data_IF_019308224034
#
_entry.id   IF_019308224034
#
_cell.length_a   1.000
_cell.length_b   1.000
_cell.length_c   1.000
_cell.angle_alpha   90.00
_cell.angle_beta   90.00
_cell.angle_gamma   90.00
#
_symmetry.space_group_name_H-M   'P 1'
#
loop_
_entity.id
_entity.type
_entity.pdbx_description
1 polymer ?
#
# COMPACT_ATOMS: atom_id res chain seq x y z
N UNK A 1 -41.67 -24.20 -1.43
CA UNK A 1 -41.79 -23.38 0.04
C UNK A 1 -40.71 -22.47 0.64
N UNK A 2 -40.91 -21.34 0.12
CA UNK A 2 -40.39 -20.13 -0.40
C UNK A 2 -39.70 -19.69 1.34
N UNK A 3 -38.82 -19.90 1.68
CA UNK A 3 -38.76 -18.96 3.23
C UNK A 3 -38.35 -17.83 2.94
N UNK A 4 -38.66 -17.11 3.34
CA UNK A 4 -38.72 -15.49 3.38
C UNK A 4 -38.54 -15.24 4.65
N UNK A 5 -36.95 -15.67 5.11
CA UNK A 5 -36.18 -15.05 5.56
C UNK A 5 -35.70 -13.46 5.41
N UNK A 6 -37.50 -12.76 6.23
CA UNK A 6 -37.02 -11.48 6.53
C UNK A 6 -35.35 -11.21 7.23
N UNK A 7 -34.42 -10.55 6.49
CA UNK A 7 -33.31 -9.77 7.16
C UNK A 7 -33.38 -9.00 8.16
N UNK A 8 -33.66 -10.25 9.38
CA UNK A 8 -33.92 -9.11 10.40
C UNK A 8 -32.15 -8.37 10.30
N UNK A 9 -32.38 -7.23 11.04
CA UNK A 9 -31.07 -6.15 10.50
C UNK A 9 -30.25 -6.43 12.23
N UNK A 10 -29.88 -7.39 12.40
CA UNK A 10 -29.51 -7.72 13.61
C UNK A 10 -28.27 -8.33 13.03
N UNK A 11 -27.15 -8.92 12.15
CA UNK A 11 -26.40 -8.60 11.60
C UNK A 11 -25.68 -7.26 12.49
N UNK A 12 -24.75 -7.43 12.98
CA UNK A 12 -23.83 -6.65 13.85
C UNK A 12 -23.02 -5.73 12.95
N UNK A 13 -22.77 -4.30 13.04
CA UNK A 13 -21.34 -3.73 12.00
C UNK A 13 -20.59 -4.61 11.54
N UNK A 14 -19.93 -5.53 12.35
CA UNK A 14 -18.86 -6.76 11.86
C UNK A 14 -19.41 -7.78 10.92
N UNK A 15 -20.50 -8.14 10.25
CA UNK A 15 -20.79 -8.37 9.32
C UNK A 15 -20.87 -8.52 8.09
N UNK A 16 -21.27 -6.39 8.22
CA UNK A 16 -21.52 -5.90 6.80
C UNK A 16 -19.82 -5.46 6.28
N UNK A 17 -19.09 -5.37 7.41
CA UNK A 17 -17.94 -5.12 7.52
C UNK A 17 -17.08 -6.22 6.55
N UNK A 18 -17.19 -6.97 7.11
CA UNK A 18 -16.45 -8.67 6.41
C UNK A 18 -17.06 -8.81 5.22
N UNK A 19 -18.12 -8.48 4.53
CA UNK A 19 -18.55 -8.78 3.15
C UNK A 19 -18.02 -7.86 2.29
N UNK A 20 -17.58 -6.48 2.51
CA UNK A 20 -16.72 -5.62 2.01
C UNK A 20 -14.94 -5.99 2.17
N UNK A 21 -14.69 -6.45 2.92
CA UNK A 21 -13.53 -6.86 3.37
C UNK A 21 -12.80 -7.91 2.65
N UNK A 22 -13.51 -8.72 2.55
CA UNK A 22 -13.21 -10.32 1.73
C UNK A 22 -13.11 -10.26 0.21
N UNK A 23 -13.47 -9.64 -0.57
CA UNK A 23 -13.27 -9.67 -2.18
C UNK A 23 -11.98 -8.76 -2.01
N UNK A 24 -11.65 -7.40 -1.41
CA UNK A 24 -10.70 -6.89 -1.39
C UNK A 24 -9.37 -7.45 -0.68
N UNK A 25 -9.50 -7.84 0.59
CA UNK A 25 -8.35 -8.99 1.22
C UNK A 25 -8.21 -9.94 -0.27
N UNK A 26 -8.75 -10.53 -1.20
CA UNK A 26 -7.91 -11.73 -2.13
C UNK A 26 -7.80 -10.69 -3.37
N UNK A 27 -8.25 -9.45 -3.80
CA UNK A 27 -7.35 -8.73 -4.61
C UNK A 27 -6.15 -8.33 -4.12
N UNK A 28 -5.83 -7.81 -2.71
CA UNK A 28 -4.53 -7.85 -2.29
C UNK A 28 -3.89 -8.73 -2.39
N UNK A 29 -4.03 -10.12 -1.76
CA UNK A 29 -3.44 -11.41 -2.02
C UNK A 29 -2.88 -11.45 -3.32
N UNK A 30 -3.29 -11.43 -4.02
CA UNK A 30 -3.32 -11.37 -5.64
C UNK A 30 -2.04 -10.47 -6.26
N UNK A 31 -2.50 -9.07 -5.45
CA UNK A 31 -1.63 -7.69 -6.02
C UNK A 31 -0.44 -8.42 -5.28
N UNK A 32 -0.10 -8.89 -4.35
CA UNK A 32 0.97 -8.96 -2.97
C UNK A 32 2.30 -10.12 -3.85
N UNK A 33 1.22 -11.34 -4.54
CA UNK A 33 1.83 -12.07 -5.64
C UNK A 33 2.22 -11.95 -6.64
N UNK A 34 1.86 -10.90 -6.98
CA UNK A 34 2.56 -10.28 -8.42
C UNK A 34 3.41 -9.18 -8.41
N UNK A 35 3.51 -8.44 -7.16
CA UNK A 35 4.53 -7.31 -6.87
C UNK A 35 5.87 -8.06 -6.47
N UNK A 36 5.48 -9.32 -5.18
CA UNK A 36 6.61 -10.44 -5.21
C UNK A 36 7.48 -10.68 -6.25
N UNK A 37 7.13 -10.97 -7.25
CA UNK A 37 7.36 -11.38 -8.05
C UNK A 37 8.34 -10.64 -8.90
N UNK A 38 7.51 -9.73 -9.20
CA UNK A 38 7.96 -8.56 -10.23
C UNK A 38 8.76 -7.74 -9.66
N UNK A 39 9.35 -7.42 -8.26
CA UNK A 39 10.09 -6.63 -7.92
C UNK A 39 11.67 -7.29 -8.20
N UNK A 40 11.80 -8.33 -7.52
CA UNK A 40 12.89 -9.09 -8.15
C UNK A 40 13.84 -8.76 -9.70
N UNK A 41 12.49 -9.36 -10.48
CA UNK A 41 12.99 -9.02 -11.93
C UNK A 41 12.75 -7.49 -12.02
N UNK A 42 12.27 -6.61 -11.44
CA UNK A 42 12.29 -5.15 -11.94
C UNK A 42 13.88 -5.11 -11.28
N UNK A 43 14.65 -5.32 -10.24
CA UNK A 43 15.99 -4.80 -9.62
C UNK A 43 17.13 -5.43 -10.50
N UNK A 44 16.63 -6.51 -11.25
CA UNK A 44 17.29 -6.97 -12.03
C UNK A 44 17.65 -6.22 -13.51
N UNK A 45 16.65 -5.54 -14.03
CA UNK A 45 16.59 -4.85 -14.85
C UNK A 45 16.97 -3.50 -14.84
N UNK A 46 16.81 -2.84 -13.31
CA UNK A 46 17.61 -1.74 -12.99
C UNK A 46 18.72 -1.89 -11.85
N UNK A 47 19.64 -2.00 -12.42
CA UNK A 47 20.90 -2.19 -11.83
C UNK A 47 21.52 -0.71 -11.07
N UNK A 48 21.11 -0.04 -11.31
CA UNK A 48 21.38 1.46 -10.57
C UNK A 48 20.43 1.52 -9.53
N UNK A 49 19.03 0.97 -9.36
CA UNK A 49 18.44 0.95 -8.27
C UNK A 49 18.85 -0.12 -7.16
N UNK A 50 19.81 -0.24 -7.29
CA UNK A 50 20.58 -0.90 -6.01
C UNK A 50 20.83 -0.19 -4.93
N UNK A 51 20.29 0.95 -4.94
CA UNK A 51 20.64 2.08 -3.88
C UNK A 51 19.49 2.19 -3.09
N UNK A 52 17.64 1.55 -4.06
CA UNK A 52 16.93 1.44 -3.36
C UNK A 52 16.42 0.67 -2.37
N UNK A 53 15.93 0.71 -1.52
CA UNK A 53 15.56 -0.04 -0.83
C UNK A 53 14.17 -1.04 -1.28
N UNK A 54 14.75 -2.68 -1.49
CA UNK A 54 13.67 -3.50 -2.14
C UNK A 54 12.22 -3.34 -2.08
N UNK A 55 12.37 -3.02 -0.51
CA UNK A 55 10.56 -2.92 -0.19
C UNK A 55 10.28 -1.39 -0.52
N UNK A 56 11.09 -0.31 -0.75
CA UNK A 56 10.23 0.35 -1.13
C UNK A 56 9.98 0.43 -2.83
N UNK A 57 10.73 -0.06 -3.30
CA UNK A 57 10.05 -0.79 -4.80
C UNK A 57 9.11 -1.76 -4.99
N UNK A 58 9.28 -2.53 -4.13
CA UNK A 58 7.94 -3.46 -3.77
C UNK A 58 6.94 -2.38 -3.81
N UNK A 59 6.79 -1.38 -2.69
CA UNK A 59 5.89 -0.79 -2.17
C UNK A 59 5.12 0.24 -3.45
N UNK A 60 6.03 0.61 -4.26
CA UNK A 60 6.07 1.60 -5.62
C UNK A 60 5.52 0.36 -6.57
N UNK A 61 6.04 -0.79 -7.05
CA UNK A 61 5.10 -1.82 -7.52
C UNK A 61 3.61 -1.90 -7.38
N UNK A 62 3.71 -2.22 -5.43
CA UNK A 62 2.17 -2.43 -5.32
C UNK A 62 1.59 -0.93 -5.68
N UNK A 63 1.68 0.01 -5.37
CA UNK A 63 0.85 1.37 -5.45
C UNK A 63 0.82 1.25 -7.27
N UNK A 64 1.60 1.24 -8.07
CA UNK A 64 1.23 1.35 -9.23
C UNK A 64 0.36 0.54 -10.14
N UNK A 65 0.05 -1.21 -9.63
CA UNK A 65 -0.71 -2.20 -9.84
C UNK A 65 -2.23 -1.48 -9.24
N UNK A 66 -2.41 -0.86 -7.56
CA UNK A 66 -3.89 -0.68 -6.87
C UNK A 66 -4.21 0.32 -7.73
N UNK A 67 -3.43 1.38 -8.04
CA UNK A 67 -3.93 3.13 -8.68
C UNK A 67 -5.09 2.50 -10.08
N UNK A 68 -4.42 1.61 -10.76
CA UNK A 68 -5.47 1.42 -11.96
C UNK A 68 -6.55 0.28 -11.97
N UNK A 69 -6.12 -0.73 -10.84
CA UNK A 69 -6.90 -1.79 -10.17
C UNK A 69 -8.24 -0.98 -9.71
N UNK A 70 -8.23 0.06 -8.66
CA UNK A 70 -9.25 0.66 -8.06
C UNK A 70 -9.99 1.77 -8.84
N UNK A 71 -9.54 2.91 -10.04
CA UNK A 71 -9.93 3.50 -10.72
C UNK A 71 -11.04 2.53 -11.50
N UNK A 72 -10.26 1.34 -12.06
CA UNK A 72 -10.96 0.76 -13.09
C UNK A 72 -12.61 0.19 -12.52
N UNK A 73 -12.86 0.02 -10.62
CA UNK A 73 -13.44 -0.14 -10.17
C UNK A 73 -14.21 1.10 -9.89
N UNK A 74 -13.79 2.45 -9.35
CA UNK A 74 -14.68 3.39 -9.38
C UNK A 74 -15.27 3.94 -10.95
N UNK A 75 -15.02 4.11 -11.72
CA UNK A 75 -15.15 4.14 -13.40
C UNK A 75 -16.18 3.15 -13.19
N UNK A 76 -16.52 1.56 -13.26
CA UNK A 76 -17.09 0.89 -13.31
C UNK A 76 -18.39 1.05 -12.48
N UNK A 77 -18.23 1.51 -11.40
CA UNK A 77 -19.20 2.19 -10.08
C UNK A 77 -20.06 3.26 -10.74
N UNK A 78 -19.37 4.18 -11.45
CA UNK A 78 -19.52 5.38 -12.18
C UNK A 78 -20.56 4.92 -12.95
N UNK A 79 -20.89 4.14 -14.00
CA UNK A 79 -21.41 3.24 -14.93
C UNK A 79 -21.11 4.16 -16.22
N UNK A 80 -19.64 4.33 -16.26
CA UNK A 80 -18.90 5.67 -17.20
C UNK A 80 -19.46 4.55 -18.59
N UNK A 81 -19.67 5.04 -20.03
CA UNK A 81 -19.51 4.28 -21.14
C UNK A 81 -18.02 3.51 -21.55
N UNK A 82 -17.70 2.48 -21.54
CA UNK A 82 -16.87 1.91 -22.18
C UNK A 82 -15.71 2.81 -22.75
N UNK A 83 -16.25 3.31 -23.71
CA UNK A 83 -15.24 4.39 -24.37
C UNK A 83 -14.40 5.31 -23.23
N UNK A 84 -15.56 6.36 -22.62
CA UNK A 84 -14.94 7.08 -21.55
C UNK A 84 -14.17 6.49 -20.78
N UNK A 85 -14.24 5.62 -20.23
CA UNK A 85 -13.43 4.25 -19.21
C UNK A 85 -12.16 3.86 -19.48
N UNK A 86 -11.92 3.68 -21.08
CA UNK A 86 -10.71 3.20 -21.47
C UNK A 86 -9.90 4.54 -21.90
N UNK A 87 -10.65 5.78 -22.06
CA UNK A 87 -9.63 6.94 -22.60
C UNK A 87 -9.39 7.57 -20.84
N UNK A 88 -10.12 7.74 -20.09
CA UNK A 88 -9.49 7.82 -18.68
C UNK A 88 -9.02 6.97 -17.93
N UNK A 89 -8.98 5.55 -18.12
CA UNK A 89 -7.40 4.78 -17.73
C UNK A 89 -5.89 4.99 -18.30
N UNK A 90 -6.42 5.02 -19.93
CA UNK A 90 -5.14 5.10 -21.13
C UNK A 90 -4.34 6.87 -20.47
N UNK A 91 -5.30 8.09 -20.23
CA UNK A 91 -5.00 9.07 -20.05
C UNK A 91 -4.31 8.69 -18.33
N UNK A 92 -4.98 8.19 -17.40
CA UNK A 92 -4.37 7.80 -16.21
C UNK A 92 -2.86 7.34 -16.09
N UNK A 93 -2.67 6.23 -17.03
CA UNK A 93 -1.61 5.29 -17.30
C UNK A 93 -0.56 6.39 -17.86
N UNK A 94 -0.55 7.27 -18.94
CA UNK A 94 0.19 8.38 -19.50
C UNK A 94 0.69 9.21 -17.77
N UNK A 95 -0.66 9.82 -17.73
CA UNK A 95 -0.35 10.73 -16.18
C UNK A 95 0.65 10.16 -15.13
N UNK A 96 0.39 8.69 -15.07
CA UNK A 96 1.53 8.27 -13.88
C UNK A 96 2.77 7.91 -14.74
N UNK A 97 2.60 7.50 -15.82
CA UNK A 97 4.31 6.90 -16.56
C UNK A 97 5.04 8.58 -16.45
N UNK A 98 3.88 9.33 -16.93
CA UNK A 98 5.50 10.50 -16.74
C UNK A 98 5.80 11.52 -15.31
N UNK A 99 4.63 11.13 -14.60
CA UNK A 99 4.89 11.50 -13.28
C UNK A 99 6.18 10.24 -12.58
N UNK A 100 6.42 9.27 -13.19
CA UNK A 100 6.95 8.02 -12.35
C UNK A 100 8.40 8.38 -13.02
N UNK A 101 8.58 8.35 -14.57
CA UNK A 101 9.72 9.35 -14.85
C UNK A 101 10.08 10.63 -14.27
N UNK A 102 9.52 11.21 -14.23
CA UNK A 102 10.09 12.38 -13.39
C UNK A 102 10.54 12.24 -11.88
N UNK A 103 9.45 11.68 -10.77
CA UNK A 103 9.72 11.50 -9.91
C UNK A 103 11.32 10.85 -9.24
N UNK A 104 11.35 9.36 -10.25
CA UNK A 104 12.37 8.20 -9.83
C UNK A 104 13.96 9.16 -10.54
N UNK A 105 13.47 9.74 -11.99
CA UNK A 105 14.86 10.11 -12.77
C UNK A 105 15.22 11.43 -13.02
N UNK A 106 14.22 12.34 -12.51
CA UNK A 106 14.41 13.95 -12.50
C UNK A 106 14.08 14.57 -11.22
N UNK A 107 14.96 15.28 -11.04
CA UNK A 107 15.09 15.96 -9.44
C UNK A 107 14.51 17.88 -9.75
N UNK A 108 13.29 17.97 -10.38
CA UNK A 108 13.39 18.90 -10.93
C UNK A 108 13.10 20.23 -9.55
N UNK A 109 13.14 21.25 -10.00
CA UNK A 109 12.78 22.41 -8.49
C UNK A 109 12.42 22.48 -8.14
N UNK A 110 10.94 22.31 -9.03
CA UNK A 110 9.70 22.64 -8.64
C UNK A 110 8.49 21.39 -9.51
N UNK A 111 7.32 21.63 -8.44
CA UNK A 111 6.00 20.28 -9.24
C UNK A 111 5.78 21.13 -10.78
N UNK A 112 5.89 22.38 -11.02
CA UNK A 112 5.45 22.53 -12.47
C UNK A 112 6.65 22.55 -13.37
N UNK A 113 7.91 22.57 -13.10
CA UNK A 113 8.88 22.96 -14.39
C UNK A 113 9.48 21.90 -15.13
N UNK A 114 8.56 22.16 -16.26
CA UNK A 114 9.35 21.53 -17.53
C UNK A 114 10.09 21.14 -17.83
N UNK A 115 11.56 21.70 -17.37
CA UNK A 115 13.29 21.63 -17.48
C UNK A 115 13.25 20.03 -18.14
N UNK A 116 12.52 19.11 -17.13
CA UNK A 116 13.17 17.51 -17.26
C UNK A 116 12.34 17.17 -18.41
N UNK A 117 11.72 17.78 -19.16
CA UNK A 117 11.75 17.23 -20.42
C UNK A 117 12.33 17.50 -21.52
N UNK A 118 12.92 18.66 -21.38
CA UNK A 118 14.21 18.70 -22.09
C UNK A 118 15.02 17.84 -21.76
N UNK A 119 15.89 17.48 -20.49
CA UNK A 119 16.74 16.49 -20.02
C UNK A 119 16.10 15.13 -20.96
N UNK A 120 15.01 14.94 -20.41
CA UNK A 120 14.55 13.28 -21.16
C UNK A 120 14.69 13.50 -22.63
N UNK A 121 14.34 14.36 -23.29
CA UNK A 121 14.80 14.62 -24.95
C UNK A 121 15.97 14.81 -25.45
N UNK A 122 17.39 15.16 -24.38
CA UNK A 122 18.59 15.19 -24.88
C UNK A 122 18.95 13.88 -24.64
N UNK A 123 18.47 12.71 -23.77
CA UNK A 123 18.81 11.60 -23.61
C UNK A 123 18.36 10.63 -24.13
N UNK A 124 17.20 10.71 -25.24
CA UNK A 124 16.83 10.06 -26.19
C UNK A 124 17.19 10.69 -27.21
N UNK A 125 17.71 11.65 -27.70
CA UNK A 125 18.54 11.70 -28.98
C UNK A 125 19.84 11.82 -28.85
N UNK A 126 20.70 11.47 -27.82
CA UNK A 126 21.88 10.79 -28.00
C UNK A 126 21.94 9.38 -27.90
N UNK A 127 22.21 8.81 -29.13
CA UNK A 127 22.46 7.89 -29.84
C UNK A 127 23.75 6.96 -28.45
N UNK A 128 23.30 5.87 -27.64
CA UNK A 128 24.32 4.90 -26.57
C UNK A 128 24.32 5.74 -25.75
N UNK A 129 23.58 6.72 -25.24
CA UNK A 129 23.21 7.38 -23.65
C UNK A 129 22.96 6.40 -23.10
N UNK A 130 23.65 6.01 -21.84
CA UNK A 130 23.76 4.87 -20.69
C UNK A 130 21.94 6.04 -20.06
N UNK A 131 21.60 6.69 -20.06
CA UNK A 131 20.59 7.16 -19.54
C UNK A 131 19.11 6.80 -20.07
N UNK A 132 19.05 6.86 -21.17
CA UNK A 132 17.60 6.76 -22.38
C UNK A 132 17.53 5.64 -21.55
N UNK A 133 18.66 4.20 -21.40
CA UNK A 133 18.37 2.53 -20.89
C UNK A 133 17.06 2.81 -19.42
N UNK A 134 17.61 3.73 -18.54
CA UNK A 134 17.16 3.77 -17.51
C UNK A 134 15.87 4.65 -17.73
N UNK A 135 15.11 5.53 -18.42
CA UNK A 135 13.98 5.91 -18.64
C UNK A 135 13.23 4.82 -19.48
N UNK A 136 13.77 4.22 -20.35
CA UNK A 136 13.14 3.22 -21.03
C UNK A 136 12.43 1.92 -19.91
N UNK A 137 12.90 1.46 -18.85
CA UNK A 137 13.50 0.76 -17.81
C UNK A 137 12.43 1.33 -16.90
N UNK A 138 12.00 2.50 -16.50
CA UNK A 138 11.07 3.01 -15.75
C UNK A 138 9.84 3.18 -16.34
N UNK A 139 9.72 3.31 -17.74
CA UNK A 139 8.58 3.40 -18.27
C UNK A 139 8.05 1.94 -18.34
N UNK A 140 8.43 0.96 -19.14
CA UNK A 140 8.66 -0.37 -19.24
C UNK A 140 7.81 -0.93 -17.95
N UNK A 141 8.07 -0.40 -16.93
CA UNK A 141 7.73 -0.92 -15.64
C UNK A 141 6.99 -0.41 -15.33
N UNK A 142 6.54 0.60 -15.49
CA UNK A 142 5.54 1.17 -15.23
C UNK A 142 4.19 0.88 -15.85
N UNK A 143 4.29 0.83 -16.91
CA UNK A 143 3.09 0.37 -18.40
C UNK A 143 3.22 -1.43 -17.52
N UNK A 144 4.04 -2.10 -17.34
CA UNK A 144 3.57 -3.62 -17.08
C UNK A 144 2.72 -3.42 -15.81
N UNK A 145 3.32 -2.79 -15.29
CA UNK A 145 2.88 -2.97 -13.68
C UNK A 145 1.48 -1.82 -13.77
N UNK A 146 0.86 -1.01 -14.74
CA UNK A 146 -0.49 -0.46 -14.39
C UNK A 146 -1.02 -1.63 -15.53
N UNK A 147 -0.90 -2.26 -16.86
CA UNK A 147 -1.31 -3.50 -17.38
C UNK A 147 -1.77 -4.29 -16.40
N UNK A 148 -0.78 -5.04 -15.44
CA UNK A 148 -0.96 -6.05 -14.66
C UNK A 148 -2.45 -5.64 -13.90
N UNK A 149 -1.71 -3.83 -13.26
CA UNK A 149 -3.42 -3.95 -12.27
C UNK A 149 -4.45 -4.07 -12.40
N UNK A 150 -4.62 -3.55 -13.94
CA UNK A 150 -5.83 -3.54 -14.98
C UNK A 150 -6.21 -4.98 -15.15
N UNK A 151 -5.46 -6.02 -15.70
CA UNK A 151 -5.56 -7.24 -16.06
C UNK A 151 -6.34 -7.84 -14.59
N UNK A 152 -6.00 -7.45 -13.65
CA UNK A 152 -6.31 -8.14 -11.82
C UNK A 152 -7.89 -7.28 -11.80
N UNK A 153 -8.14 -6.82 -12.09
CA UNK A 153 -9.11 -5.91 -11.89
C UNK A 153 -10.41 -5.92 -12.41
N UNK A 154 -10.01 -6.83 -13.77
CA UNK A 154 -11.11 -7.27 -14.63
C UNK A 154 -11.48 -8.84 -14.76
N UNK A 155 -10.84 -9.11 -14.51
CA UNK A 155 -11.06 -11.22 -14.26
C UNK A 155 -12.01 -11.71 -13.35
N UNK A 156 -12.75 -12.23 -13.71
CA UNK A 156 -13.73 -13.12 -12.85
C UNK A 156 -12.84 -13.84 -12.59
N UNK A 157 -13.38 -14.76 -10.45
CA UNK A 157 -12.01 -15.25 -10.39
C UNK A 157 -12.64 -17.13 -10.68
N UNK A 158 -11.58 -17.46 -11.53
CA UNK A 158 -11.36 -18.49 -11.69
C UNK A 158 -10.50 -19.57 -11.16
N UNK A 159 -10.80 -20.63 -10.41
CA UNK A 159 -9.16 -21.67 -9.91
C UNK A 159 -8.56 -22.26 -10.91
N UNK A 160 -9.16 -22.06 -11.95
CA UNK A 160 -8.64 -22.67 -12.80
C UNK A 160 -7.08 -21.50 -13.27
N UNK A 161 -7.49 -20.48 -13.59
CA UNK A 161 -6.78 -19.72 -14.14
C UNK A 161 -5.57 -19.56 -12.82
N UNK A 162 -6.68 -19.02 -11.62
CA UNK A 162 -5.69 -19.12 -10.70
C UNK A 162 -4.29 -20.00 -10.27
N UNK A 163 -4.96 -21.44 -10.46
CA UNK A 163 -4.08 -22.73 -10.25
C UNK A 163 -2.88 -22.74 -11.12
N UNK A 164 -3.32 -22.32 -12.24
CA UNK A 164 -2.12 -22.06 -13.64
C UNK A 164 -1.76 -21.32 -13.86
N UNK A 165 -1.53 -19.83 -13.04
CA UNK A 165 -0.54 -18.78 -13.02
C UNK A 165 0.44 -19.61 -11.45
N UNK A 166 -0.17 -20.17 -10.80
CA UNK A 166 0.62 -20.26 -9.41
C UNK A 166 1.60 -21.44 -9.61
N UNK A 167 1.28 -22.28 -10.74
CA UNK A 167 1.94 -23.57 -11.30
C UNK A 167 3.05 -22.62 -12.26
N UNK A 168 2.66 -21.81 -13.55
CA UNK A 168 3.46 -21.66 -14.35
C UNK A 168 4.44 -19.86 -13.59
N UNK A 169 4.51 -19.36 -12.48
CA UNK A 169 4.93 -18.85 -11.81
C UNK A 169 5.98 -19.44 -10.52
N UNK A 170 4.93 -20.51 -10.02
CA UNK A 170 6.34 -21.21 -9.41
C UNK A 170 7.12 -22.50 -9.57
N UNK A 171 6.79 -22.63 -11.21
CA UNK A 171 7.62 -23.94 -11.72
C UNK A 171 8.12 -23.36 -12.94
N UNK A 172 7.97 -22.03 -13.47
CA UNK A 172 8.65 -21.38 -14.32
C UNK A 172 9.94 -20.43 -13.86
N UNK A 173 9.00 -19.16 -13.22
CA UNK A 173 9.13 -17.80 -13.21
C UNK A 173 10.27 -17.62 -12.09
N UNK A 174 9.76 -18.47 -11.02
CA UNK A 174 10.83 -18.50 -9.84
C UNK A 174 11.62 -19.05 -9.96
N UNK A 175 12.20 -20.07 -10.91
CA UNK A 175 13.79 -20.87 -11.08
C UNK A 175 14.27 -19.83 -12.03
N UNK A 176 13.91 -19.13 -12.88
CA UNK A 176 14.14 -18.24 -13.32
C UNK A 176 14.52 -17.19 -13.47
N UNK A 177 13.84 -16.65 -12.05
CA UNK A 177 14.41 -15.11 -11.66
C UNK A 177 15.12 -15.85 -10.51
N UNK A 178 15.16 -16.77 -9.87
CA UNK A 178 15.93 -17.25 -8.59
C UNK A 178 17.63 -17.46 -9.95
N UNK A 179 17.67 -18.28 -10.60
CA UNK A 179 19.01 -18.26 -11.29
C UNK A 179 19.32 -17.02 -11.89
N UNK A 180 18.63 -16.00 -12.65
CA UNK A 180 18.95 -14.92 -12.89
C UNK A 180 19.60 -13.88 -11.16
N UNK A 181 19.14 -14.03 -10.61
CA UNK A 181 19.10 -13.32 -9.19
C UNK A 181 20.34 -13.74 -8.48
N UNK A 182 20.83 -14.90 -8.41
CA UNK A 182 21.95 -15.49 -7.90
C UNK A 182 23.03 -15.45 -8.43
N UNK A 183 23.25 -15.17 -9.99
CA UNK A 183 24.03 -14.10 -10.26
C UNK A 183 24.85 -12.93 -10.64
N UNK A 184 23.28 -12.40 -10.48
CA UNK A 184 23.43 -10.65 -10.29
C UNK A 184 22.90 -9.99 -9.56
N UNK A 185 22.72 -9.96 -8.50
CA UNK A 185 22.15 -9.30 -7.44
C UNK A 185 22.27 -9.16 -5.68
N UNK A 186 23.27 -8.87 -5.46
CA UNK A 186 23.81 -8.85 -3.80
C UNK A 186 23.05 -9.08 -2.76
N UNK A 187 21.83 -8.89 -2.84
CA UNK A 187 20.63 -8.88 -1.93
C UNK A 187 20.03 -9.92 -1.73
N UNK A 188 19.57 -10.37 -0.68
CA UNK A 188 18.34 -11.81 -0.65
C UNK A 188 17.57 -11.62 -0.74
N UNK A 189 17.18 -12.60 -1.90
CA UNK A 189 15.81 -12.37 -2.66
C UNK A 189 14.80 -12.89 -2.22
N UNK A 190 15.02 -14.06 -0.86
CA UNK A 190 14.11 -14.89 -0.21
C UNK A 190 12.95 -14.12 0.65
N UNK A 191 12.99 -13.14 0.84
CA UNK A 191 11.87 -12.35 1.21
C UNK A 191 10.82 -12.33 0.39
N UNK A 192 10.88 -12.16 -1.18
CA UNK A 192 9.62 -12.29 -1.96
C UNK A 192 9.51 -13.23 -2.61
N UNK A 193 10.46 -14.41 -2.33
CA UNK A 193 9.71 -15.74 -2.57
C UNK A 193 8.91 -16.49 -1.24
N UNK A 194 8.96 -15.83 0.01
CA UNK A 194 7.82 -16.63 0.59
C UNK A 194 7.08 -15.54 0.97
N UNK A 195 6.87 -14.34 0.62
CA UNK A 195 5.85 -13.10 0.23
C UNK A 195 4.80 -13.66 -0.80
N UNK A 196 5.71 -14.38 -2.11
CA UNK A 196 4.63 -15.14 -2.96
C UNK A 196 4.34 -15.83 -2.85
N UNK A 197 4.88 -17.10 -2.07
CA UNK A 197 3.93 -18.37 -2.01
C UNK A 197 2.90 -18.33 -0.85
N UNK A 198 3.34 -16.99 0.32
CA UNK A 198 1.89 -16.86 1.06
C UNK A 198 0.77 -16.30 0.37
N UNK A 199 1.32 -15.22 -0.31
CA UNK A 199 0.14 -14.53 -0.83
C UNK A 199 -0.27 -15.54 -2.15
N UNK A 200 0.37 -16.40 -2.97
CA UNK A 200 -0.66 -17.18 -3.62
C UNK A 200 -1.20 -18.33 -2.98
N UNK A 201 -0.79 -18.99 -1.47
CA UNK A 201 -1.51 -19.93 -0.83
C UNK A 201 -2.76 -19.21 -0.58
N UNK A 202 -2.79 -18.01 0.04
CA UNK A 202 -4.05 -17.40 0.29
C UNK A 202 -4.87 -16.93 -0.28
N UNK A 203 -4.48 -16.65 -1.68
CA UNK A 203 -5.29 -16.30 -2.65
C UNK A 203 -5.92 -17.41 -3.53
N UNK A 204 -5.42 -19.16 -3.28
CA UNK A 204 -5.88 -19.87 -3.92
C UNK A 204 -6.90 -20.87 -2.74
N UNK A 205 -6.68 -20.55 -1.46
CA UNK A 205 -7.80 -20.87 -0.37
C UNK A 205 -8.29 -20.20 -0.09
N UNK A 206 -8.71 -18.43 -0.53
CA UNK A 206 -9.44 -17.64 -0.76
C UNK A 206 -10.70 -17.55 -1.75
N UNK A 207 -9.96 -18.01 -3.19
CA UNK A 207 -10.99 -18.36 -4.09
C UNK A 207 -11.49 -19.62 -4.20
N UNK A 208 -11.53 -20.97 -3.49
CA UNK A 208 -11.59 -21.97 -3.40
C UNK A 208 -12.89 -21.57 -2.26
N UNK A 209 -12.58 -21.00 -1.01
CA UNK A 209 -13.72 -20.65 -0.16
C UNK A 209 -14.50 -19.95 -0.68
N UNK A 210 -14.39 -18.71 -1.96
CA UNK A 210 -15.52 -18.10 -3.01
C UNK A 210 -16.56 -19.54 -3.75
N UNK A 211 -15.38 -20.26 -4.24
CA UNK A 211 -16.55 -21.23 -4.77
C UNK A 211 -17.10 -22.08 -4.40
N UNK A 212 -16.87 -22.74 -3.46
CA UNK A 212 -18.19 -23.89 -2.33
C UNK A 212 -18.93 -22.68 -1.80
N UNK A 213 -19.12 -21.60 -1.61
CA UNK A 213 -19.94 -21.05 -1.71
C UNK A 213 -21.08 -20.42 -2.80
N UNK A 214 -20.34 -19.92 -3.88
CA UNK A 214 -20.76 -20.13 -5.15
C UNK A 214 -22.09 -21.35 -5.84
N UNK A 215 -21.46 -22.03 -4.77
CA UNK A 215 -21.93 -23.50 -5.33
C UNK A 215 -23.28 -24.15 -4.41
N UNK A 216 -22.80 -24.31 -3.37
CA UNK A 216 -23.84 -24.35 -2.31
C UNK A 216 -24.90 -23.65 -1.97
N UNK A 217 -25.68 -22.78 -3.18
CA UNK A 217 -27.14 -22.27 -2.86
C UNK A 217 -27.82 -22.05 -1.50
N UNK A 218 -27.67 -23.08 -0.68
CA UNK A 218 -28.77 -23.24 0.95
C UNK A 218 -27.93 -22.89 1.89
N UNK A 219 -26.49 -23.26 1.79
CA UNK A 219 -25.70 -22.62 2.97
C UNK A 219 -24.91 -21.52 3.06
N UNK A 220 -25.03 -20.24 3.35
CA UNK A 220 -23.93 -19.24 3.12
C UNK A 220 -23.07 -19.84 4.04
N UNK A 221 -22.07 -20.46 3.70
CA UNK A 221 -20.74 -20.73 4.72
C UNK A 221 -20.54 -19.27 6.16
N UNK A 222 -20.36 -19.11 6.78
CA UNK A 222 -20.09 -18.08 7.44
C UNK A 222 -18.37 -17.67 7.23
N UNK A 223 -17.96 -17.13 6.74
CA UNK A 223 -16.33 -16.79 6.77
C UNK A 223 -16.29 -15.70 8.06
N UNK A 224 -15.82 -16.34 8.91
CA UNK A 224 -15.49 -15.60 9.84
C UNK A 224 -13.86 -15.12 10.17
N UNK A 225 -13.74 -13.57 10.87
CA UNK A 225 -12.08 -13.35 10.66
C UNK A 225 -11.10 -14.17 11.10
N UNK A 226 -11.82 -15.22 12.29
CA UNK A 226 -11.26 -16.15 12.84
C UNK A 226 -10.91 -17.51 12.03
N UNK A 227 -11.82 -17.34 10.94
CA UNK A 227 -11.31 -18.84 9.77
C UNK A 227 -9.88 -17.83 9.11
N UNK A 228 -10.14 -16.50 8.80
CA UNK A 228 -8.99 -16.04 8.18
C UNK A 228 -7.66 -16.38 8.74
N UNK A 229 -7.80 -16.13 10.04
CA UNK A 229 -6.76 -16.12 10.58
C UNK A 229 -6.04 -17.31 11.00
N UNK A 230 -6.95 -18.56 10.69
CA UNK A 230 -6.40 -20.20 10.85
C UNK A 230 -5.99 -20.26 9.19
N UNK A 231 -6.69 -20.07 7.99
CA UNK A 231 -6.10 -20.25 7.02
C UNK A 231 -4.76 -19.46 6.77
N UNK A 232 -4.61 -17.99 7.54
CA UNK A 232 -3.72 -17.28 7.25
C UNK A 232 -2.22 -18.09 8.15
N UNK A 233 -2.58 -18.33 9.84
CA UNK A 233 -1.64 -19.08 10.09
C UNK A 233 -1.35 -21.09 9.33
N UNK A 234 -2.26 -21.51 9.02
CA UNK A 234 -1.75 -22.62 8.30
C UNK A 234 -1.03 -22.07 7.09
N UNK A 235 -1.25 -21.07 6.20
CA UNK A 235 -0.21 -20.73 4.74
C UNK A 235 0.77 -20.66 5.22
N UNK A 236 0.92 -19.78 6.63
CA UNK A 236 2.18 -19.19 7.13
C UNK A 236 2.82 -20.64 8.22
N UNK A 237 2.21 -21.65 7.91
CA UNK A 237 2.87 -22.40 8.68
C UNK A 237 3.37 -23.47 7.44
N UNK A 238 3.05 -23.74 6.50
CA UNK A 238 3.09 -23.74 5.32
C UNK A 238 4.95 -23.58 4.56
N UNK A 239 4.47 -22.35 4.64
CA UNK A 239 5.68 -21.53 4.38
C UNK A 239 6.88 -21.82 4.75
N UNK A 240 6.78 -21.46 6.22
CA UNK A 240 8.01 -21.34 7.56
C UNK A 240 8.42 -23.51 7.18
N UNK A 241 7.77 -24.11 7.09
CA UNK A 241 7.73 -25.57 7.30
C UNK A 241 8.62 -25.90 5.87
N UNK A 242 8.17 -25.39 4.88
CA UNK A 242 9.02 -25.56 3.11
C UNK A 242 10.37 -25.03 3.36
N UNK A 243 10.68 -23.39 4.30
CA UNK A 243 11.99 -22.77 4.45
C UNK A 243 12.69 -23.69 5.43
N UNK A 244 12.46 -24.20 6.28
CA UNK A 244 12.65 -25.19 7.15
C UNK A 244 13.78 -26.51 6.70
N UNK A 245 13.02 -27.19 5.71
CA UNK A 245 13.28 -28.06 5.03
C UNK A 245 14.28 -27.66 3.64
N UNK A 246 13.81 -26.43 3.06
CA UNK A 246 15.43 -26.07 2.04
C UNK A 246 16.40 -25.74 2.72
N UNK A 247 16.45 -25.18 3.77
CA UNK A 247 17.49 -25.03 4.95
C UNK A 247 18.21 -25.95 5.17
N UNK A 248 17.59 -27.22 5.55
CA UNK A 248 17.72 -28.43 5.97
C UNK A 248 18.86 -28.90 4.59
N UNK A 249 18.51 -29.12 3.35
CA UNK A 249 18.50 -29.38 2.02
C UNK A 249 20.10 -28.97 1.96
N UNK A 250 19.95 -27.40 1.68
CA UNK A 250 21.34 -26.25 1.51
C UNK A 250 22.16 -26.71 2.51
N UNK A 251 22.08 -27.32 3.17
CA UNK A 251 23.28 -27.71 4.67
C UNK A 251 23.92 -26.43 5.44
N UNK A 252 23.12 -25.26 5.27
CA UNK A 252 23.19 -24.47 5.35
C UNK A 252 23.50 -24.44 7.58
N UNK A 253 23.89 -23.50 8.26
CA UNK A 253 24.13 -23.43 9.33
C UNK A 253 22.56 -22.92 10.35
N UNK A 254 22.03 -23.04 11.24
CA UNK A 254 21.52 -22.60 11.70
C UNK A 254 21.13 -21.33 12.02
N UNK A 255 22.22 -20.49 11.74
CA UNK A 255 21.72 -19.13 11.28
C UNK A 255 21.52 -18.47 10.44
N UNK A 256 21.90 -18.90 9.45
CA UNK A 256 20.79 -19.18 7.62
C UNK A 256 19.56 -19.05 8.33
N UNK A 257 18.51 -20.23 9.16
CA UNK A 257 17.64 -20.28 9.48
C UNK A 257 16.77 -19.45 10.20
N UNK A 258 17.78 -18.89 11.28
CA UNK A 258 17.32 -17.99 12.05
C UNK A 258 17.06 -16.69 11.23
N UNK A 259 17.80 -16.00 10.20
CA UNK A 259 18.31 -15.04 8.88
C UNK A 259 16.89 -14.91 8.89
N UNK A 260 16.49 -16.56 8.10
CA UNK A 260 15.42 -16.17 7.54
C UNK A 260 13.82 -16.33 8.04
N UNK A 261 13.70 -16.47 9.13
CA UNK A 261 12.70 -16.00 9.91
C UNK A 261 12.72 -14.19 10.14
N UNK A 262 14.17 -13.56 9.74
CA UNK A 262 14.65 -12.40 9.71
C UNK A 262 13.44 -11.62 9.18
N UNK A 263 12.85 -11.55 7.64
CA UNK A 263 11.48 -10.90 7.36
C UNK A 263 10.61 -11.05 8.19
N UNK A 264 9.90 -11.93 8.49
CA UNK A 264 8.77 -12.28 9.28
C UNK A 264 8.60 -11.73 10.84
N UNK A 265 9.81 -11.46 11.18
CA UNK A 265 10.63 -11.05 12.40
C UNK A 265 10.28 -9.00 12.29
N UNK A 266 10.65 -9.00 10.85
CA UNK A 266 10.67 -7.58 10.84
C UNK A 266 9.44 -7.19 10.26
N UNK A 267 8.18 -7.64 9.99
CA UNK A 267 7.05 -7.42 9.03
C UNK A 267 6.82 -7.63 10.71
N UNK A 268 7.06 -8.02 11.62
CA UNK A 268 6.16 -8.25 13.07
C UNK A 268 6.36 -6.79 13.81
N UNK A 269 7.75 -7.14 13.80
CA UNK A 269 8.34 -5.59 14.52
C UNK A 269 7.33 -4.26 13.92
N UNK A 270 7.47 -3.66 12.43
CA UNK A 270 6.80 -2.95 11.70
C UNK A 270 6.20 -2.59 12.01
N UNK A 271 4.63 -3.56 11.78
CA UNK A 271 3.09 -4.49 12.62
C UNK A 271 3.18 -3.44 13.85
N UNK A 272 4.04 -3.95 15.00
CA UNK A 272 4.32 -3.32 16.49
C UNK A 272 4.42 -2.22 16.19
N UNK A 273 5.95 -1.54 15.52
CA UNK A 273 5.70 -0.42 15.62
C UNK A 273 4.61 0.78 14.91
N UNK A 274 3.90 0.27 14.27
CA UNK A 274 3.23 1.42 13.09
C UNK A 274 2.16 0.93 14.43
N UNK A 275 1.42 0.51 14.74
CA UNK A 275 0.81 0.46 15.76
C UNK A 275 0.71 1.22 16.69
N UNK A 276 1.76 1.05 17.57
CA UNK A 276 2.38 1.94 18.49
C UNK A 276 2.19 3.34 18.18
N UNK A 277 2.90 3.53 17.40
CA UNK A 277 3.02 5.10 16.30
C UNK A 277 1.55 5.55 16.05
N UNK A 278 0.95 4.74 15.60
CA UNK A 278 -0.48 5.03 15.59
C UNK A 278 -0.87 5.66 16.66
N UNK A 279 -1.17 4.67 18.08
CA UNK A 279 -1.66 4.41 18.67
C UNK A 279 -0.96 5.98 20.04
N UNK A 280 0.33 6.41 19.63
CA UNK A 280 0.80 7.62 20.21
C UNK A 280 0.41 8.72 19.47
N UNK A 281 0.27 8.81 17.97
CA UNK A 281 -0.34 9.85 17.49
C UNK A 281 -1.82 10.18 17.62
N UNK A 282 -2.49 8.69 17.86
CA UNK A 282 -3.97 9.17 18.05
C UNK A 282 -4.07 9.42 20.21
N UNK A 283 -2.98 9.51 20.55
CA UNK A 283 -2.77 10.45 21.75
C UNK A 283 -2.49 11.23 22.25
N UNK A 284 -1.92 11.99 20.73
CA UNK A 284 -1.26 13.34 20.51
C UNK A 284 -2.35 14.09 21.26
N UNK A 285 -3.47 14.37 20.49
CA UNK A 285 -4.45 15.45 21.07
C UNK A 285 -4.73 14.90 22.76
N UNK A 286 -4.63 13.71 23.23
CA UNK A 286 -4.89 14.13 24.47
C UNK A 286 -3.44 14.27 25.80
N UNK A 287 -2.38 13.81 25.31
CA UNK A 287 -1.52 15.09 25.29
C UNK A 287 -1.39 16.15 25.75
N UNK A 288 -1.86 16.95 24.15
CA UNK A 288 -2.17 18.36 24.13
C UNK A 288 -3.29 19.12 25.12
N UNK A 289 -4.06 18.32 25.43
CA UNK A 289 -5.40 18.82 26.48
C UNK A 289 -4.59 18.55 28.31
N UNK A 290 -4.00 17.38 28.44
CA UNK A 290 -2.85 17.13 29.56
C UNK A 290 -2.34 18.73 29.83
N UNK A 291 -1.50 18.61 28.49
CA UNK A 291 -0.30 19.62 29.00
C UNK A 291 -1.23 21.32 29.05
N UNK A 292 -2.29 21.16 28.34
CA UNK A 292 -3.21 22.73 28.50
C UNK A 292 -3.43 22.82 29.91
N UNK A 293 -4.09 21.70 30.70
CA UNK A 293 -4.29 21.53 31.19
C UNK A 293 -3.04 22.14 32.77
N UNK A 294 -2.15 21.25 32.75
CA UNK A 294 -1.33 21.63 33.37
C UNK A 294 -0.23 23.18 33.06
N UNK A 295 -0.76 23.63 32.31
CA UNK A 295 -0.36 25.21 32.24
C UNK A 295 -1.11 25.95 32.35
N UNK A 296 -2.37 25.73 32.15
CA UNK A 296 -3.74 26.44 33.65
C UNK A 296 -3.39 26.53 35.12
N UNK A 297 -2.92 25.22 35.28
CA UNK A 297 -2.90 24.55 36.73
C UNK A 297 -1.34 25.46 37.56
N UNK A 298 -0.96 25.54 36.23
CA UNK A 298 0.35 26.38 36.51
C UNK A 298 0.42 27.89 36.64
N UNK A 299 -0.45 28.68 35.51
CA UNK A 299 -0.87 29.73 35.74
C UNK A 299 -1.81 30.14 37.12
N UNK A 300 -2.78 29.23 37.51
CA UNK A 300 -3.88 29.96 38.60
C UNK A 300 -3.14 29.39 40.19
N UNK A 301 -1.55 29.00 40.04
CA UNK A 301 -0.99 29.00 40.83
C UNK A 301 0.30 30.16 40.75
N UNK A 302 0.52 30.71 39.91
CA UNK A 302 1.35 31.50 39.38
C UNK A 302 1.01 32.85 39.63
N UNK A 303 -0.29 33.07 39.84
CA UNK A 303 -0.81 34.54 40.27
C UNK A 303 -0.55 34.84 41.75
N UNK A 304 -0.04 33.59 42.76
CA UNK A 304 0.28 33.76 44.05
C UNK A 304 1.37 34.57 44.72
N UNK A 305 2.41 34.12 43.64
CA UNK A 305 3.91 34.83 44.15
C UNK A 305 4.86 34.94 43.16
N UNK A 306 5.31 35.75 42.32
CA UNK A 306 6.13 36.37 41.79
C UNK A 306 7.10 37.41 42.86
N UNK A 307 7.45 36.72 43.71
CA UNK A 307 8.79 37.41 44.27
C UNK A 307 9.49 38.26 43.72
N UNK A 308 9.93 39.31 43.05
CA UNK A 308 10.47 40.01 42.15
C UNK A 308 12.09 40.02 42.72
N UNK A 309 13.02 38.74 42.41
CA UNK A 309 14.45 38.73 42.83
C UNK A 309 14.76 39.74 42.09
N UNK A 310 15.10 40.79 42.86
CA UNK A 310 15.39 42.13 42.53
C UNK A 310 17.42 41.13 41.87
N UNK A 311 18.13 41.96 40.51
CA UNK A 311 19.22 41.24 40.79
C UNK A 311 19.78 42.03 41.54
N UNK A 312 21.13 41.34 42.21
CA UNK A 312 21.92 42.01 42.60
C UNK A 312 22.58 43.02 42.11
N UNK A 313 22.96 44.18 42.47
CA UNK A 313 23.76 45.49 41.51
C UNK A 313 25.09 44.64 41.32
N UNK A 314 25.63 44.93 40.44
CA UNK A 314 26.89 44.19 39.64
C UNK A 314 27.60 45.18 39.87
N UNK A 315 28.74 44.96 40.41
CA UNK A 315 29.44 45.99 41.29
C UNK A 315 30.64 46.29 39.92
N UNK A 316 30.68 47.81 39.31
CA UNK A 316 31.06 48.37 38.62
C UNK A 316 33.03 47.96 38.62
N UNK A 317 33.47 47.23 38.03
CA UNK A 317 35.01 47.88 37.99
C UNK A 317 35.55 46.01 38.03
N UNK A 318 36.25 46.03 36.74
CA UNK A 318 37.79 45.11 36.38
C UNK A 318 37.32 45.25 35.00
N UNK A 319 38.56 46.07 33.94
CA UNK A 319 38.12 45.77 32.56
C UNK A 319 38.69 44.58 32.37
N UNK A 320 38.56 43.72 32.23
CA UNK A 320 38.93 42.36 30.96
C UNK A 320 38.84 42.67 29.48
N UNK A 321 39.88 43.05 28.59
CA UNK A 321 39.50 43.03 27.28
C UNK A 321 38.22 41.84 26.85
N UNK A 322 37.11 42.10 27.07
CA UNK A 322 36.08 40.59 26.30
C UNK A 322 36.63 40.75 25.00
N UNK A 323 36.79 39.48 24.15
CA UNK A 323 36.95 39.06 22.95
C UNK A 323 35.59 39.57 22.28
N UNK A 324 35.55 40.37 21.55
CA UNK A 324 34.32 40.47 20.68
C UNK A 324 34.14 39.10 19.51
N UNK A 325 32.94 39.10 20.39
CA UNK A 325 32.09 38.12 20.28
C UNK A 325 31.96 37.78 18.50
N UNK A 326 32.64 37.21 17.53
CA UNK A 326 32.73 37.21 16.71
C UNK A 326 31.18 36.23 16.33
N UNK A 327 29.89 37.42 15.69
CA UNK A 327 28.50 36.12 15.82
C UNK A 327 29.06 34.73 14.91
N UNK A 328 28.93 33.71 15.50
CA UNK A 328 28.84 32.36 15.02
C UNK A 328 27.11 32.73 14.81
N UNK A 329 27.06 32.53 13.16
CA UNK A 329 26.26 32.15 12.85
C UNK A 329 25.88 31.14 13.04
N UNK A 330 25.01 30.59 14.20
CA UNK A 330 24.41 29.02 13.93
C UNK A 330 22.91 29.59 12.95
N UNK A 331 23.52 28.98 11.69
CA UNK A 331 21.87 28.89 11.29
C UNK A 331 20.72 28.39 12.30
N UNK A 332 20.00 30.03 12.33
CA UNK A 332 18.81 29.82 12.81
C UNK A 332 18.05 28.38 12.81
N UNK A 333 18.02 27.39 13.85
CA UNK A 333 17.46 26.17 13.77
C UNK A 333 15.94 26.45 13.10
N UNK A 334 15.86 26.62 11.62
CA UNK A 334 14.98 26.44 10.76
C UNK A 334 14.18 24.88 10.44
N UNK A 335 13.75 24.71 11.84
CA UNK A 335 13.45 23.48 11.88
C UNK A 335 12.00 23.37 11.34
N UNK A 336 11.28 25.05 10.91
CA UNK A 336 10.40 25.36 10.01
C UNK A 336 10.60 24.58 8.90
N UNK A 337 11.70 25.10 7.98
CA UNK A 337 12.39 25.06 6.28
C UNK A 337 12.69 24.18 6.42
N UNK A 338 13.56 22.99 7.45
CA UNK A 338 13.98 21.92 7.36
C UNK A 338 12.84 20.57 7.49
N UNK A 339 11.33 20.99 8.47
CA UNK A 339 10.27 20.38 8.01
C UNK A 339 9.13 20.87 6.96
N UNK A 340 9.41 21.88 6.05
CA UNK A 340 9.20 22.55 4.68
C UNK A 340 9.70 21.51 4.34
N UNK A 341 11.10 21.38 4.08
CA UNK A 341 11.74 20.57 2.87
C UNK A 341 11.61 19.25 3.53
N UNK A 342 11.38 18.19 4.29
CA UNK A 342 11.28 17.41 4.74
C UNK A 342 9.40 16.86 4.39
N UNK A 343 8.47 17.89 4.71
CA UNK A 343 7.56 18.13 3.83
C UNK A 343 7.00 18.34 2.55
N UNK A 344 7.76 18.65 1.95
CA UNK A 344 7.88 18.84 -0.22
C UNK A 344 8.55 17.53 -0.28
N UNK A 345 9.82 16.93 0.20
CA UNK A 345 10.03 15.36 -0.33
C UNK A 345 9.12 14.42 0.10
N UNK A 346 8.33 14.92 1.04
CA UNK A 346 7.45 13.67 1.60
C UNK A 346 6.16 13.97 1.38
N UNK A 347 5.84 15.14 0.56
CA UNK A 347 4.37 16.02 0.00
C UNK A 347 3.96 14.96 -1.10
N UNK A 348 5.27 14.47 -1.52
CA UNK A 348 4.87 13.22 -3.21
C UNK A 348 4.19 11.98 -2.23
N UNK A 349 4.54 11.11 -1.66
CA UNK A 349 4.55 10.38 -0.42
C UNK A 349 2.95 10.79 -0.07
N UNK A 350 2.51 11.65 0.66
CA UNK A 350 1.69 12.09 1.25
C UNK A 350 0.19 12.24 -0.04
N UNK A 351 0.77 13.11 -1.04
CA UNK A 351 -0.03 13.26 -1.98
C UNK A 351 -0.67 11.88 -2.61
N UNK A 352 0.54 10.87 -3.15
CA UNK A 352 0.19 9.34 -3.15
C UNK A 352 -0.87 8.77 -1.77
N UNK A 353 -0.81 8.69 -0.48
CA UNK A 353 -1.63 8.23 0.11
C UNK A 353 -2.68 8.40 0.02
N UNK A 354 -2.58 10.23 -0.02
CA UNK A 354 -4.37 10.99 -0.26
C UNK A 354 -5.16 10.49 -1.45
N UNK A 355 -4.17 10.23 -2.63
CA UNK A 355 -4.73 9.75 -3.21
C UNK A 355 -5.21 8.47 -3.53
N UNK A 356 -4.76 7.39 -2.66
CA UNK A 356 -5.20 6.41 -2.70
C UNK A 356 -6.30 5.96 -1.44
N UNK A 357 -6.11 6.83 -0.48
CA UNK A 357 -7.77 7.07 0.35
C UNK A 357 -8.54 7.88 -0.08
N UNK A 358 -8.34 8.55 -1.08
CA UNK A 358 -9.29 9.47 -1.84
C UNK A 358 -10.01 7.91 -2.88
N UNK A 359 -9.55 7.24 -3.10
CA UNK A 359 -10.32 6.00 -4.20
C UNK A 359 -10.72 4.87 -3.24
N UNK A 360 -9.82 4.85 -2.29
CA UNK A 360 -10.60 4.03 -1.01
C UNK A 360 -11.83 4.55 -0.83
N UNK A 361 -12.33 5.95 -0.43
CA UNK A 361 -13.19 6.18 0.10
C UNK A 361 -14.48 6.57 -1.54
N UNK A 362 -13.81 6.61 -2.69
CA UNK A 362 -14.70 6.90 -3.58
C UNK A 362 -15.14 5.81 -3.95
N UNK A 363 -14.29 4.60 -3.49
CA UNK A 363 -14.91 2.69 -4.00
C UNK A 363 -16.02 2.66 -2.64
N UNK A 364 -15.86 3.20 -1.33
CA UNK A 364 -16.63 2.92 -0.36
C UNK A 364 -18.23 3.83 -0.38
N UNK A 365 -18.26 5.35 -1.01
CA UNK A 365 -19.08 5.72 -1.27
C UNK A 365 -19.66 5.31 -2.28
N UNK A 366 -19.53 5.12 -3.53
CA UNK A 366 -19.74 4.64 -4.37
C UNK A 366 -20.50 3.25 -4.17
N UNK A 367 -19.97 2.46 -3.01
CA UNK A 367 -20.49 1.14 -3.02
C UNK A 367 -22.31 1.52 -2.10
N UNK A 368 -21.78 2.00 -0.96
CA UNK A 368 -22.93 2.40 -0.57
C UNK A 368 -24.13 3.04 -1.21
N UNK A 369 -23.90 3.81 -2.72
CA UNK A 369 -24.90 4.35 -3.50
C UNK A 369 -25.59 2.62 -4.34
N UNK A 370 -24.36 1.59 -4.75
CA UNK A 370 -25.25 0.68 -5.30
C UNK A 370 -26.38 -0.36 -4.36
N UNK A 371 -26.19 -0.34 -3.36
CA UNK A 371 -26.73 -0.94 -2.15
C UNK A 371 -28.23 -0.01 -1.84
N UNK A 372 -28.38 0.99 -1.95
CA UNK A 372 -29.87 1.99 -1.80
C UNK A 372 -30.58 1.73 -2.85
N UNK A 373 -29.82 1.25 -4.50
CA UNK A 373 -30.40 1.30 -5.46
C UNK A 373 -31.20 -0.40 -5.53
N UNK A 374 -30.34 -1.03 -4.88
CA UNK A 374 -30.59 -2.65 -4.98
C UNK A 374 -31.68 -3.05 -3.88
N UNK A 375 -31.80 -2.17 -2.67
CA UNK A 375 -32.79 -2.33 -1.55
C UNK A 375 -34.45 -1.66 -2.55
N UNK A 376 -34.31 -0.34 -3.18
CA UNK A 376 -35.22 0.37 -3.79
C UNK A 376 -35.88 -0.79 -5.12
N UNK A 377 -35.20 -1.32 -5.57
CA UNK A 377 -35.64 -2.07 -6.88
C UNK A 377 -36.55 -3.70 -6.97
N UNK A 378 -35.95 -4.35 -5.41
CA UNK A 378 -36.28 -5.65 -4.69
C UNK A 378 -38.07 -5.32 -4.80
N UNK A 379 -38.65 -4.25 -4.65
CA UNK A 379 -40.20 -4.27 -4.29
C UNK A 379 -40.70 -4.07 -5.95
N UNK A 380 -40.16 -3.36 -6.75
CA UNK A 380 -40.62 -3.57 -8.10
C UNK A 380 -40.32 -4.52 -8.59
N UNK A 381 -39.85 -5.59 -8.37
CA UNK A 381 -39.74 -6.60 -9.30
C UNK A 381 -40.60 -7.46 -8.80
N UNK A 382 -40.79 -7.83 -7.50
CA UNK A 382 -41.93 -8.47 -6.35
C UNK A 382 -43.16 -8.21 -6.60
N UNK A 383 -43.57 -6.80 -7.15
CA UNK A 383 -44.59 -6.23 -7.43
C UNK A 383 -45.39 -6.25 -8.90
N UNK A 384 -44.45 -6.96 -9.87
CA UNK A 384 -44.59 -7.34 -11.58
C UNK A 384 -44.55 -8.88 -10.64
N UNK A 385 -43.63 -10.03 -10.35
CA UNK A 385 -44.12 -11.13 -9.82
C UNK A 385 -45.28 -11.63 -9.59
N UNK A 386 -45.69 -11.07 -8.43
CA UNK A 386 -47.22 -11.18 -8.10
C UNK A 386 -48.03 -10.16 -8.64
N UNK A 387 -48.11 -9.75 -9.72
CA UNK A 387 -48.89 -9.55 -10.42
C UNK A 387 -49.14 -10.72 -11.72
N UNK A 388 -50.23 -11.46 -11.03
CA UNK A 388 -50.58 -12.67 -12.11
C UNK A 388 -51.04 -12.31 -13.39
N UNK A 389 -50.50 -12.83 -14.13
CA UNK A 389 -50.62 -12.79 -15.39
C UNK A 389 -51.87 -12.69 -16.00
N UNK A 390 -53.14 -11.96 -16.12
CA UNK A 390 -54.42 -11.86 -16.47
C UNK A 390 -54.94 -12.24 -17.42
N UNK A 391 -55.12 -13.46 -17.67
CA UNK A 391 -55.99 -14.54 -18.16
C UNK A 391 -55.94 -14.14 -20.00
N UNK A 392 -55.30 -14.06 -20.70
CA UNK A 392 -56.06 -13.76 -22.15
C UNK A 392 -56.86 -15.25 -22.83
#
# INVERSE_FOLDING_TARGET
MINNRVLTPAGGWSETLWDYTRPEILNLCRLLSEVALLTPLALLLMPWAALWSPLLLALWLLLLMLIPAYLNRVLLLLRLPATRRRVLLLAAGLLAMLLNLRLILYHPPSLFSLAWLNEFYAHLSEAGNPYGQRDFVVVFLTVVAWWRGLALAGRRNDIQDTNRRFYLAMGILWPLVLLLTANRLRFDVTQFVLLFLLASLMTAALTRAQQIEAGESEAAFPFSLGWLGRVFGASGGIVLLTGIIAGILSGEQVDTLLGWLGPVWRAAQLTVTVIITFLLYLGQPVFAVLQWLADLVARLFAGSGTVAVTPPATPAGVGTATPTPTPVFVPADNALLDLLAWLVGHAQLLGIVAVVLLLLLAVFISYRSQRQLAVTRRPEQMAREVTPAGRS
#
